data_IF_327229783820
#
_entry.id   IF_327229783820
#
_cell.length_a   1.000
_cell.length_b   1.000
_cell.length_c   1.000
_cell.angle_alpha   90.00
_cell.angle_beta   90.00
_cell.angle_gamma   90.00
#
_symmetry.space_group_name_H-M   'P 1'
#
loop_
_entity.id
_entity.type
_entity.pdbx_description
1 polymer ?
#
# COMPACT_ATOMS: atom_id res chain seq x y z
N UNK A 1 0.39 -27.35 11.13
CA UNK A 1 0.40 -27.35 10.11
C UNK A 1 -0.24 -26.39 9.19
N UNK A 2 0.22 -24.84 9.74
CA UNK A 2 -0.15 -23.93 9.09
C UNK A 2 1.02 -23.43 8.21
N UNK A 3 0.90 -23.27 6.95
CA UNK A 3 1.99 -22.69 5.69
C UNK A 3 2.12 -21.22 5.35
N UNK A 4 2.84 -20.84 6.60
CA UNK A 4 3.68 -19.90 6.29
C UNK A 4 4.44 -19.76 5.60
N UNK A 5 3.80 -19.16 3.86
CA UNK A 5 4.49 -19.81 2.91
C UNK A 5 5.56 -18.23 3.06
N UNK A 6 6.98 -18.80 3.17
CA UNK A 6 8.31 -17.65 3.32
C UNK A 6 8.31 -17.16 2.30
N UNK A 7 8.05 -15.50 2.72
CA UNK A 7 8.12 -14.92 1.30
C UNK A 7 9.56 -14.31 1.97
N UNK A 8 10.52 -14.59 1.17
CA UNK A 8 11.89 -14.24 1.56
C UNK A 8 12.15 -12.66 1.45
N UNK A 9 12.75 -12.27 2.51
CA UNK A 9 13.39 -11.40 2.89
C UNK A 9 14.15 -11.13 2.05
N UNK A 10 13.77 -10.39 1.16
CA UNK A 10 14.46 -9.67 0.32
C UNK A 10 14.88 -8.06 0.21
N UNK A 11 16.12 -7.94 0.58
CA UNK A 11 16.96 -6.42 0.82
C UNK A 11 16.14 -5.30 -0.03
N UNK A 12 16.29 -3.70 -0.38
CA UNK A 12 16.18 -3.14 -0.66
C UNK A 12 16.96 -3.44 -1.92
N UNK A 13 17.01 -4.07 -2.53
CA UNK A 13 17.48 -4.20 -4.42
C UNK A 13 16.16 -4.77 -4.98
N UNK A 14 15.78 -3.51 -5.77
CA UNK A 14 15.04 -2.98 -7.15
C UNK A 14 15.34 -4.54 -7.84
N UNK A 15 14.48 -5.44 -7.99
CA UNK A 15 14.66 -6.08 -9.18
C UNK A 15 12.75 -6.18 -10.19
N UNK A 16 13.27 -5.09 -11.20
CA UNK A 16 12.31 -4.85 -11.86
C UNK A 16 12.76 -6.49 -13.02
N UNK A 17 11.71 -7.06 -12.90
CA UNK A 17 11.68 -8.31 -13.56
C UNK A 17 10.13 -8.50 -13.54
N UNK A 18 9.58 -9.04 -15.30
CA UNK A 18 9.94 -9.49 -16.25
C UNK A 18 8.43 -9.65 -17.16
N UNK A 19 8.80 -9.22 -18.73
CA UNK A 19 7.67 -9.01 -19.37
C UNK A 19 6.50 -10.11 -19.44
N UNK A 20 5.13 -9.82 -18.90
CA UNK A 20 3.72 -10.89 -19.51
C UNK A 20 3.99 -10.23 -21.23
N UNK A 21 4.29 -10.99 -22.17
CA UNK A 21 3.72 -10.26 -23.61
C UNK A 21 2.37 -10.35 -24.07
N UNK A 22 1.71 -9.02 -24.74
CA UNK A 22 0.84 -8.62 -25.20
C UNK A 22 0.61 -9.91 -26.30
N UNK A 23 -1.05 -10.03 -26.15
CA UNK A 23 -1.43 -10.44 -27.22
C UNK A 23 -2.69 -9.88 -27.49
N UNK A 24 -2.82 -9.17 -28.57
CA UNK A 24 -3.64 -8.71 -29.63
C UNK A 24 -5.45 -8.50 -28.92
N UNK A 25 -5.58 -7.36 -28.89
CA UNK A 25 -6.36 -6.63 -29.74
C UNK A 25 -7.81 -7.42 -29.65
N UNK A 26 -8.69 -7.66 -29.40
CA UNK A 26 -10.37 -7.22 -29.66
C UNK A 26 -11.25 -6.35 -29.34
N UNK A 27 -11.52 -5.28 -30.41
CA UNK A 27 -12.40 -4.27 -30.75
C UNK A 27 -13.54 -3.92 -29.44
N UNK A 28 -13.16 -2.21 -29.59
CA UNK A 28 -13.83 -1.52 -29.08
C UNK A 28 -15.15 -1.39 -29.51
N UNK A 29 -16.50 -2.15 -28.18
CA UNK A 29 -17.66 -1.46 -29.00
C UNK A 29 -18.29 -0.45 -27.65
N UNK A 30 -18.56 0.86 -27.84
CA UNK A 30 -19.10 1.94 -26.96
C UNK A 30 -20.34 1.19 -26.52
N UNK A 31 -20.55 1.10 -24.79
CA UNK A 31 -21.85 0.35 -24.04
C UNK A 31 -21.73 1.24 -22.83
N UNK A 32 -22.44 1.97 -23.02
CA UNK A 32 -22.88 2.79 -21.31
C UNK A 32 -22.58 1.41 -20.01
N UNK A 33 -22.03 2.55 -18.90
CA UNK A 33 -21.42 1.73 -18.12
C UNK A 33 -21.91 0.24 -17.33
N UNK A 34 -21.27 -0.68 -18.12
CA UNK A 34 -21.37 -1.54 -17.77
C UNK A 34 -21.01 -2.18 -16.15
N UNK A 35 -22.01 -2.77 -15.02
CA UNK A 35 -21.47 -2.59 -14.26
C UNK A 35 -19.83 -3.65 -14.19
N UNK A 36 -19.45 -3.15 -13.26
CA UNK A 36 -17.69 -4.10 -12.71
C UNK A 36 -17.85 -5.53 -12.96
N UNK A 37 -17.41 -6.11 -13.96
CA UNK A 37 -17.53 -8.11 -13.77
C UNK A 37 -16.77 -8.39 -13.37
N UNK A 38 -16.26 -7.79 -12.10
CA UNK A 38 -15.18 -8.32 -11.53
C UNK A 38 -15.24 -7.30 -9.81
N UNK A 39 -14.84 -8.42 -8.54
CA UNK A 39 -14.55 -7.36 -7.55
C UNK A 39 -13.49 -6.43 -7.49
N UNK A 40 -13.58 -5.19 -6.30
CA UNK A 40 -12.76 -4.23 -6.67
C UNK A 40 -11.52 -5.05 -5.97
N UNK A 41 -11.84 -5.88 -5.20
CA UNK A 41 -10.13 -6.62 -3.95
C UNK A 41 -9.61 -7.67 -5.14
N UNK A 42 -10.17 -8.06 -5.99
CA UNK A 42 -9.86 -9.12 -7.01
C UNK A 42 -9.06 -8.06 -8.01
N UNK A 43 -9.72 -7.15 -8.42
CA UNK A 43 -9.25 -6.26 -9.56
C UNK A 43 -8.00 -5.35 -9.34
N UNK A 44 -7.77 -4.76 -7.95
CA UNK A 44 -6.86 -4.19 -7.48
C UNK A 44 -5.44 -5.28 -7.01
N UNK A 45 -5.68 -7.02 -6.32
CA UNK A 45 -4.77 -7.45 -6.53
C UNK A 45 -4.16 -8.10 -7.94
N UNK A 46 -4.99 -8.14 -8.82
CA UNK A 46 -4.65 -8.15 -10.13
C UNK A 46 -4.16 -6.88 -10.87
N UNK A 47 -4.27 -5.83 -10.34
CA UNK A 47 -3.34 -4.42 -10.88
C UNK A 47 -4.55 -3.89 -12.08
N UNK A 48 -5.60 -4.84 -12.60
CA UNK A 48 -6.66 -4.39 -13.58
C UNK A 48 -7.10 -2.74 -13.33
N UNK A 49 -6.31 -2.17 -13.68
CA UNK A 49 -7.01 -0.46 -13.82
C UNK A 49 -7.86 -0.38 -14.79
N UNK A 50 -8.41 -0.85 -15.95
CA UNK A 50 -9.79 -0.88 -16.09
C UNK A 50 -10.81 -0.68 -15.57
N UNK A 51 -10.88 -2.06 -14.89
CA UNK A 51 -11.88 -2.64 -13.67
C UNK A 51 -12.34 -1.62 -12.72
N UNK A 52 -10.58 -1.03 -12.00
CA UNK A 52 -10.62 0.10 -10.89
C UNK A 52 -11.20 1.60 -11.49
N UNK A 53 -11.28 1.80 -12.95
CA UNK A 53 -12.07 2.77 -13.26
C UNK A 53 -13.40 2.58 -13.65
N UNK A 54 -13.54 1.36 -13.89
CA UNK A 54 -15.04 1.10 -13.80
C UNK A 54 -15.88 1.23 -12.50
N UNK A 55 -14.94 0.91 -11.46
CA UNK A 55 -15.56 0.94 -10.24
C UNK A 55 -15.95 2.14 -9.38
N UNK A 56 -14.92 3.38 -9.74
CA UNK A 56 -14.73 4.47 -9.75
C UNK A 56 -16.18 5.62 -10.40
N UNK A 57 -15.90 4.72 -11.72
CA UNK A 57 -17.10 5.49 -12.26
C UNK A 57 -18.88 5.06 -12.22
N UNK A 58 -18.57 4.22 -11.60
CA UNK A 58 -19.89 3.27 -11.33
C UNK A 58 -20.75 3.55 -10.01
N UNK A 59 -19.21 4.57 -9.00
CA UNK A 59 -19.61 4.88 -7.60
C UNK A 59 -19.92 3.88 -6.36
N UNK A 60 -19.13 2.97 -7.19
CA UNK A 60 -18.75 1.52 -5.85
C UNK A 60 -18.02 2.19 -4.60
N UNK A 61 -18.53 1.45 -3.61
CA UNK A 61 -18.01 1.70 -2.44
C UNK A 61 -16.50 1.52 -2.64
N UNK A 62 -15.27 2.51 -2.55
CA UNK A 62 -14.12 2.29 -3.06
C UNK A 62 -13.16 1.64 -1.40
N UNK A 63 -13.72 2.01 -0.54
CA UNK A 63 -13.60 1.74 1.12
C UNK A 63 -14.40 0.15 1.72
N UNK A 64 -14.57 -0.80 0.62
CA UNK A 64 -15.22 -1.66 0.81
C UNK A 64 -13.88 -2.29 1.96
N UNK A 65 -14.37 -3.54 2.69
CA UNK A 65 -13.77 -4.51 3.52
C UNK A 65 -13.86 -6.13 3.17
N UNK A 66 -12.35 -6.32 2.64
CA UNK A 66 -12.39 -7.99 2.45
C UNK A 66 -12.63 -8.55 3.51
N UNK A 67 -12.42 -10.23 3.49
CA UNK A 67 -12.80 -10.95 4.79
C UNK A 67 -11.52 -11.04 6.07
N UNK A 68 -10.66 -9.78 5.62
CA UNK A 68 -9.22 -9.50 6.35
C UNK A 68 -9.30 -8.14 6.74
N UNK A 69 -10.74 -7.66 6.56
CA UNK A 69 -10.75 -6.14 7.09
C UNK A 69 -10.12 -5.04 6.26
N UNK A 70 -9.01 -5.75 4.90
CA UNK A 70 -8.60 -5.05 3.85
C UNK A 70 -9.17 -3.58 3.02
N UNK A 71 -8.85 -2.71 3.00
CA UNK A 71 -9.57 -1.88 1.83
C UNK A 71 -8.75 -2.34 0.60
N UNK A 72 -9.49 -1.56 -0.30
CA UNK A 72 -8.50 -1.88 -1.91
C UNK A 72 -7.25 -1.20 -1.68
N UNK A 73 -7.57 0.32 -1.39
CA UNK A 73 -6.10 0.58 -1.07
C UNK A 73 -4.41 -0.07 -0.35
N UNK A 74 -5.43 -0.20 0.96
CA UNK A 74 -4.36 -1.38 2.12
C UNK A 74 -3.98 -3.10 0.68
N UNK A 75 -4.86 -3.35 -0.30
CA UNK A 75 -4.40 -4.33 -0.77
C UNK A 75 -3.12 -3.90 -2.09
N UNK A 76 -3.59 -2.77 -2.88
CA UNK A 76 -2.78 -2.37 -3.64
C UNK A 76 -1.58 -1.66 -2.84
N UNK A 77 -1.52 -1.54 -1.61
CA UNK A 77 0.08 -1.02 -1.08
C UNK A 77 0.09 -2.25 -0.48
N UNK A 78 -0.32 -3.50 -0.48
CA UNK A 78 0.36 -4.51 0.15
C UNK A 78 1.19 -5.40 -1.09
N UNK A 79 0.51 -5.03 -2.50
CA UNK A 79 1.48 -6.02 -3.43
C UNK A 79 2.03 -4.67 -4.31
N UNK A 80 2.22 -3.70 -3.86
CA UNK A 80 2.54 -2.64 -4.44
C UNK A 80 2.01 -2.52 -5.95
N UNK A 81 0.74 -2.57 -6.27
CA UNK A 81 0.11 -1.87 -7.55
C UNK A 81 -0.01 -0.78 -7.53
N UNK A 82 1.21 0.37 -7.57
CA UNK A 82 1.30 2.03 -7.00
C UNK A 82 0.19 2.52 -8.37
N UNK A 83 0.27 2.28 -9.56
CA UNK A 83 -0.80 2.73 -10.62
C UNK A 83 -2.49 2.58 -10.00
N UNK A 84 -2.52 1.56 -9.57
CA UNK A 84 -3.80 1.36 -8.99
C UNK A 84 -4.20 2.25 -7.85
N UNK A 85 -3.25 1.84 -6.66
CA UNK A 85 -3.25 2.96 -5.82
C UNK A 85 -3.39 4.77 -6.12
N UNK A 86 -2.81 5.05 -6.91
CA UNK A 86 -2.49 6.88 -7.39
C UNK A 86 -4.82 6.73 -7.63
N UNK A 87 -4.83 6.19 -8.81
CA UNK A 87 -6.64 5.89 -9.14
C UNK A 87 -7.09 5.86 -7.88
N UNK A 88 -7.24 5.11 -6.93
CA UNK A 88 -7.76 4.69 -5.92
C UNK A 88 -7.91 5.98 -5.05
N UNK A 89 -6.71 6.69 -4.96
CA UNK A 89 -6.72 8.06 -4.57
C UNK A 89 -7.22 9.19 -4.99
N UNK A 90 -7.33 9.12 -6.43
CA UNK A 90 -7.72 9.68 -7.39
C UNK A 90 -9.21 10.06 -7.58
N UNK A 91 -9.79 8.59 -7.25
CA UNK A 91 -11.55 8.44 -7.27
C UNK A 91 -12.13 8.31 -5.45
N UNK A 92 -11.43 9.21 -4.75
CA UNK A 92 -11.72 9.72 -3.95
C UNK A 92 -11.73 8.63 -2.14
N UNK A 93 -11.28 7.35 -2.27
CA UNK A 93 -10.76 5.84 -1.54
C UNK A 93 -10.57 6.87 0.16
N UNK A 94 -10.70 6.54 1.01
CA UNK A 94 -10.50 7.28 2.01
C UNK A 94 -8.79 6.57 2.65
N UNK A 95 -8.01 7.82 2.17
CA UNK A 95 -6.03 7.47 2.44
C UNK A 95 -6.30 7.37 3.73
N UNK A 96 -7.42 7.34 4.83
CA UNK A 96 -6.64 6.68 6.19
C UNK A 96 -7.69 5.87 6.83
N UNK A 97 -8.09 4.90 5.68
CA UNK A 97 -8.90 4.02 6.30
C UNK A 97 -8.41 2.61 7.02
N UNK A 98 -8.55 2.15 7.75
CA UNK A 98 -8.04 1.36 9.07
C UNK A 98 -8.79 0.08 8.36
N UNK A 99 -7.37 -1.08 8.49
CA UNK A 99 -7.71 -2.14 8.15
C UNK A 99 -8.30 -3.27 10.06
N UNK A 100 -9.00 -4.41 9.24
CA UNK A 100 -8.82 -5.09 11.15
C UNK A 100 -7.70 -5.14 11.81
N UNK A 101 -6.42 -4.60 11.54
CA UNK A 101 -5.50 -4.85 12.30
C UNK A 101 -5.33 -3.34 13.09
N UNK A 102 -5.63 -2.13 12.71
CA UNK A 102 -6.10 -1.13 13.14
C UNK A 102 -4.47 -0.04 11.81
N UNK A 103 -4.29 -1.27 11.12
CA UNK A 103 -3.23 -0.11 10.17
C UNK A 103 -3.99 0.77 8.82
N UNK A 104 -3.34 1.74 8.31
CA UNK A 104 -4.11 2.39 7.37
C UNK A 104 -3.27 2.11 6.16
N UNK A 105 -3.51 2.39 4.85
CA UNK A 105 -2.59 2.36 3.80
C UNK A 105 -1.17 2.89 4.03
N UNK A 106 -0.96 3.51 4.46
CA UNK A 106 0.71 4.33 4.57
C UNK A 106 1.08 3.56 5.72
N UNK A 107 0.32 3.05 6.38
CA UNK A 107 1.49 1.52 7.58
C UNK A 107 1.55 0.73 6.77
N UNK A 108 0.69 0.10 5.85
CA UNK A 108 0.84 -0.76 4.93
C UNK A 108 1.95 -0.86 3.89
N UNK A 109 2.06 0.33 3.06
CA UNK A 109 2.99 1.00 2.13
C UNK A 109 4.86 1.52 2.92
N UNK A 110 4.74 1.66 4.17
CA UNK A 110 5.40 2.07 4.87
C UNK A 110 6.37 0.61 5.30
N UNK A 111 5.77 -0.34 5.73
CA UNK A 111 5.90 -1.87 5.76
C UNK A 111 6.44 -2.57 4.87
N UNK A 112 6.44 -2.49 3.89
CA UNK A 112 6.44 -3.21 2.66
C UNK A 112 7.52 -2.16 1.69
N UNK A 113 7.56 -0.92 2.23
CA UNK A 113 8.88 0.28 1.42
C UNK A 113 8.37 0.28 0.19
N UNK A 114 6.89 1.05 -0.48
CA UNK A 114 6.31 0.87 -1.60
C UNK A 114 6.61 2.28 -1.79
N UNK A 115 7.76 2.99 -1.56
CA UNK A 115 8.35 4.41 -1.58
C UNK A 115 7.06 5.34 -2.82
N UNK A 116 6.66 4.79 -3.80
CA UNK A 116 5.90 5.52 -4.50
C UNK A 116 4.86 5.44 -3.73
N UNK A 117 4.13 4.73 -3.91
CA UNK A 117 2.72 4.93 -2.50
C UNK A 117 2.74 5.69 -1.37
N UNK A 118 3.82 5.45 -0.98
CA UNK A 118 4.06 6.12 0.40
C UNK A 118 3.79 7.59 -0.19
N UNK A 119 4.49 8.16 -1.10
CA UNK A 119 4.79 9.28 -1.48
C UNK A 119 3.21 10.02 -2.03
N UNK A 120 2.41 8.77 -2.84
CA UNK A 120 1.29 9.60 -2.89
C UNK A 120 0.33 9.69 -2.09
N UNK A 121 0.80 8.59 -1.35
CA UNK A 121 -0.67 8.99 -0.22
C UNK A 121 0.04 10.49 1.17
N UNK A 122 1.44 11.01 0.84
CA UNK A 122 1.69 11.53 1.80
C UNK A 122 1.26 12.88 1.17
N UNK A 123 1.49 12.83 -0.30
CA UNK A 123 1.16 13.94 -0.86
C UNK A 123 -0.50 14.05 -0.90
N UNK A 124 -1.16 13.69 -0.63
CA UNK A 124 -2.61 13.65 -0.75
C UNK A 124 -3.12 13.74 1.07
N UNK A 125 -2.35 13.79 1.94
CA UNK A 125 -2.31 14.34 3.35
C UNK A 125 -3.12 13.01 4.08
N UNK A 126 -2.41 11.96 3.63
CA UNK A 126 -2.61 11.04 4.76
C UNK A 126 -1.99 10.75 6.34
N UNK A 127 -2.79 11.04 6.71
CA UNK A 127 -2.20 11.41 8.56
C UNK A 127 -1.30 10.56 8.85
N UNK A 128 -0.12 10.60 9.20
CA UNK A 128 1.80 9.98 9.34
C UNK A 128 1.07 9.54 11.04
N UNK A 129 -0.01 10.37 12.32
CA UNK A 129 0.28 10.31 13.29
C UNK A 129 -0.71 9.23 13.48
N UNK A 130 -1.72 8.53 12.70
CA UNK A 130 -2.48 7.52 13.53
C UNK A 130 -1.36 6.51 13.74
N UNK A 131 -1.85 5.78 15.27
CA UNK A 131 -1.58 4.21 15.24
C UNK A 131 -2.18 3.04 14.97
N UNK A 132 -1.47 2.26 14.74
CA UNK A 132 -2.52 0.86 14.65
C UNK A 132 -2.71 0.13 15.89
N UNK A 133 -3.15 -0.77 15.94
CA UNK A 133 -3.72 -1.70 17.22
C UNK A 133 -2.79 -2.20 18.00
N UNK A 134 -1.39 -2.01 17.49
CA UNK A 134 -0.08 -2.10 18.14
C UNK A 134 0.43 -1.22 18.83
N UNK A 135 -0.07 0.24 18.57
CA UNK A 135 0.23 1.77 18.95
C UNK A 135 1.38 2.32 18.45
N UNK A 136 1.78 1.44 17.23
CA UNK A 136 2.96 1.83 16.35
C UNK A 136 2.40 3.14 15.29
N UNK A 137 3.01 4.39 15.13
CA UNK A 137 2.52 4.58 13.82
C UNK A 137 3.12 4.24 12.52
N UNK A 138 3.00 4.99 11.05
CA UNK A 138 2.72 4.13 9.73
C UNK A 138 4.55 3.56 9.60
N UNK A 139 5.76 4.97 10.36
CA UNK A 139 6.41 5.06 10.02
C UNK A 139 7.40 3.92 10.90
N UNK A 140 6.77 4.02 12.35
CA UNK A 140 7.58 2.85 13.17
C UNK A 140 7.25 1.55 12.66
N UNK A 141 6.30 1.24 11.62
CA UNK A 141 5.93 0.22 11.13
C UNK A 141 6.95 -0.53 10.31
N UNK A 142 7.82 0.07 9.58
CA UNK A 142 8.61 -0.20 8.54
C UNK A 142 9.90 -1.56 8.79
N UNK A 143 9.48 -2.41 8.28
CA UNK A 143 9.92 -3.66 8.29
C UNK A 143 11.39 -4.05 7.88
N UNK A 144 11.49 -3.09 7.29
CA UNK A 144 13.02 -2.99 6.75
C UNK A 144 14.62 -2.81 7.58
N UNK A 145 15.55 -3.13 7.40
CA UNK A 145 16.55 -2.94 8.12
C UNK A 145 16.81 -1.16 8.59
N UNK A 146 17.24 -0.75 9.46
CA UNK A 146 17.15 0.40 10.01
C UNK A 146 17.92 1.00 9.15
N UNK A 147 19.28 0.82 8.29
CA UNK A 147 19.78 1.65 6.89
C UNK A 147 18.72 2.16 5.96
N UNK A 148 17.94 0.83 5.90
CA UNK A 148 17.27 0.73 4.43
C UNK A 148 15.91 2.25 4.71
N UNK A 149 15.51 2.22 6.00
CA UNK A 149 14.24 3.24 6.56
C UNK A 149 14.92 4.70 6.71
N UNK A 150 16.29 4.57 7.24
CA UNK A 150 16.89 6.01 6.97
C UNK A 150 16.70 6.59 5.74
N UNK A 151 17.44 5.89 4.29
CA UNK A 151 17.40 5.51 3.12
C UNK A 151 16.17 6.65 2.57
N UNK A 152 15.32 5.15 2.93
CA UNK A 152 13.60 5.78 2.18
C UNK A 152 12.95 7.13 3.06
N UNK A 153 13.32 7.68 4.05
CA UNK A 153 13.11 8.94 4.47
C UNK A 153 13.66 9.72 4.09
N UNK A 154 15.07 9.58 3.77
CA UNK A 154 15.90 10.73 3.38
C UNK A 154 15.59 10.63 1.84
N UNK A 155 14.82 9.64 0.85
CA UNK A 155 14.59 10.04 -0.51
C UNK A 155 13.10 10.51 -0.44
N UNK A 156 11.98 10.16 0.58
CA UNK A 156 11.09 10.92 0.51
C UNK A 156 10.49 12.37 1.02
N UNK A 157 11.47 12.73 2.12
CA UNK A 157 11.95 13.86 2.32
C UNK A 157 13.05 15.16 1.51
N UNK A 158 13.47 14.32 0.70
CA UNK A 158 14.37 14.96 -0.72
C UNK A 158 12.98 15.40 -1.74
N UNK A 159 11.83 14.71 -2.06
CA UNK A 159 10.96 15.18 -2.51
C UNK A 159 10.04 15.64 -2.34
N UNK A 160 9.20 15.46 -1.12
CA UNK A 160 8.18 16.37 -0.63
C UNK A 160 8.58 17.49 0.49
N UNK A 161 10.00 17.61 1.08
CA UNK A 161 10.56 18.62 1.84
C UNK A 161 10.27 17.84 3.06
N UNK A 162 11.20 18.35 4.27
CA UNK A 162 11.21 18.14 5.47
C UNK A 162 9.70 17.70 6.08
N UNK A 163 9.37 15.94 6.35
CA UNK A 163 8.19 15.61 6.51
C UNK A 163 7.47 16.04 7.84
N UNK A 164 8.51 17.01 9.02
CA UNK A 164 8.10 17.58 10.05
C UNK A 164 8.28 16.49 11.37
N UNK A 165 8.60 15.75 11.21
CA UNK A 165 8.63 14.06 12.11
C UNK A 165 9.87 14.03 12.42
N UNK A 166 10.17 14.46 13.44
CA UNK A 166 10.80 14.22 14.41
C UNK A 166 11.15 12.61 15.02
N UNK A 167 11.88 11.63 13.58
CA UNK A 167 12.57 10.26 14.38
C UNK A 167 13.13 10.41 14.81
N UNK A 168 12.39 9.70 15.99
CA UNK A 168 13.23 9.13 17.31
C UNK A 168 13.91 8.02 16.73
N UNK A 169 14.94 8.01 16.72
CA UNK A 169 16.11 7.10 15.92
C UNK A 169 16.23 6.09 16.66
N UNK A 170 16.43 6.19 18.09
CA UNK A 170 17.51 5.72 19.04
C UNK A 170 16.26 4.98 19.80
N UNK A 171 15.13 5.37 19.85
CA UNK A 171 13.68 4.09 20.32
C UNK A 171 13.31 3.48 19.09
N UNK A 172 13.42 3.81 17.99
CA UNK A 172 12.94 3.15 16.43
C UNK A 172 13.84 2.08 16.71
N UNK A 173 15.21 1.86 17.31
CA UNK A 173 16.32 0.94 17.44
C UNK A 173 16.07 -0.10 18.33
N UNK A 174 16.00 0.73 19.47
CA UNK A 174 15.41 -0.57 20.90
C UNK A 174 14.44 -1.40 20.96
N UNK A 175 13.31 -0.36 20.40
CA UNK A 175 11.66 -1.14 19.89
C UNK A 175 11.76 -2.68 18.82
N UNK A 176 12.42 -1.81 17.96
CA UNK A 176 12.70 -3.09 16.90
C UNK A 176 12.37 -5.08 17.00
N UNK A 177 13.98 -4.84 17.51
CA UNK A 177 14.05 -6.23 17.86
C UNK A 177 12.88 -6.88 19.24
N UNK A 178 11.79 -6.45 19.71
CA UNK A 178 10.81 -6.76 20.23
C UNK A 178 9.62 -6.84 19.05
N UNK A 179 9.49 -6.09 18.47
CA UNK A 179 8.37 -6.51 17.18
C UNK A 179 8.82 -7.34 16.41
N UNK A 180 10.35 -7.91 15.72
CA UNK A 180 10.54 -8.50 14.95
C UNK A 180 10.42 -10.08 15.87
N UNK A 181 10.51 -9.99 17.11
CA UNK A 181 10.41 -11.21 18.09
C UNK A 181 8.83 -11.63 18.27
N UNK A 182 8.21 -10.55 18.17
CA UNK A 182 6.51 -10.64 18.67
C UNK A 182 5.97 -11.84 16.80
N UNK A 183 6.78 -11.37 16.09
CA UNK A 183 6.27 -11.98 14.60
C UNK A 183 7.07 -13.55 14.20
N UNK A 184 8.31 -13.69 15.26
CA UNK A 184 8.25 -15.20 15.09
C UNK A 184 7.00 -16.36 15.90
#
# INVERSE_FOLDING_TARGET
>A
MIFISLISLGSCKNKQEEGVKESNASEVSETKASAPSMDIHTATFMGDLNAIKQHIAAGSDLDAKDQYGSTPLTVAATFGKTEVAKELIMGGADINAKSGDGSTPLHTASFFCRTEIVQALLEKGADKTIKNNYGSTALESVSAPYKDVKVFYEQIAKQLGPLGLKLDFERIEKTRPVIAEMIK
#
